data_IF_019274224833
#
_entry.id   IF_019274224833
#
_cell.length_a   1.000
_cell.length_b   1.000
_cell.length_c   1.000
_cell.angle_alpha   90.00
_cell.angle_beta   90.00
_cell.angle_gamma   90.00
#
_symmetry.space_group_name_H-M   'P 1'
#
loop_
_entity.id
_entity.type
_entity.pdbx_description
1 polymer ?
#
# COMPACT_ATOMS: atom_id res chain seq x y z
N UNK A 1 24.42 2.81 -4.99
CA UNK A 1 23.99 3.70 -4.55
C UNK A 1 22.48 3.82 -4.11
N UNK A 2 21.89 3.77 -5.25
CA UNK A 2 20.56 3.30 -5.55
C UNK A 2 20.04 2.07 -4.62
N UNK A 3 20.99 1.10 -4.51
CA UNK A 3 20.31 -0.22 -3.90
C UNK A 3 20.46 0.03 -2.21
N UNK A 4 21.42 0.71 -1.72
CA UNK A 4 21.44 1.11 -0.46
C UNK A 4 20.29 1.89 0.13
N UNK A 5 19.92 2.62 -0.99
CA UNK A 5 18.76 3.65 -0.35
C UNK A 5 17.50 2.82 -0.60
N UNK A 6 17.14 1.94 -1.47
CA UNK A 6 16.28 0.58 -1.66
C UNK A 6 15.95 0.03 -0.33
N UNK A 7 17.00 -0.36 0.11
CA UNK A 7 17.62 -1.25 1.79
C UNK A 7 16.67 -0.38 2.39
N UNK A 8 17.64 0.69 2.79
CA UNK A 8 17.22 1.70 4.05
C UNK A 8 15.42 1.88 3.79
N UNK A 9 14.79 2.03 2.46
CA UNK A 9 13.26 2.16 2.68
C UNK A 9 12.37 1.06 2.78
N UNK A 10 13.02 0.14 2.50
CA UNK A 10 12.10 -0.79 2.81
C UNK A 10 12.57 -1.40 4.29
N UNK A 11 13.71 -1.15 4.80
CA UNK A 11 14.38 -1.85 6.43
C UNK A 11 13.29 -1.07 7.27
N UNK A 12 13.07 0.42 7.31
CA UNK A 12 12.62 1.40 7.92
C UNK A 12 10.74 1.18 7.75
N UNK A 13 10.24 0.93 6.19
CA UNK A 13 9.35 0.30 6.14
C UNK A 13 8.65 -0.95 6.80
N UNK A 14 9.83 -1.87 7.53
CA UNK A 14 9.35 -3.43 8.00
C UNK A 14 9.41 -2.74 9.22
N UNK A 15 10.14 -1.81 10.03
CA UNK A 15 10.21 -1.00 11.33
C UNK A 15 8.96 -0.94 11.47
N UNK A 16 8.46 0.12 10.51
CA UNK A 16 7.23 0.87 11.03
C UNK A 16 5.74 -0.18 11.22
N UNK A 17 5.84 -1.04 9.98
CA UNK A 17 5.01 -2.19 9.91
C UNK A 17 4.82 -3.10 11.12
N UNK A 18 5.97 -3.59 11.85
CA UNK A 18 6.22 -4.28 12.90
C UNK A 18 5.64 -3.53 14.11
N UNK A 19 6.19 -2.53 13.85
CA UNK A 19 5.54 -1.57 15.03
C UNK A 19 4.40 -1.44 15.57
N UNK A 20 3.60 -0.90 14.38
CA UNK A 20 1.95 -0.30 14.53
C UNK A 20 1.34 -1.70 14.11
N UNK A 21 1.47 -2.79 13.36
CA UNK A 21 1.04 -3.47 12.47
C UNK A 21 0.81 -5.07 13.11
N UNK A 22 1.48 -5.60 14.37
CA UNK A 22 1.78 -6.26 14.67
C UNK A 22 0.41 -6.61 15.33
N UNK A 23 0.24 -8.21 15.39
CA UNK A 23 -1.09 -8.41 15.57
C UNK A 23 -0.56 -9.93 16.65
N UNK A 24 -1.03 -10.90 16.43
CA UNK A 24 -0.87 -12.36 16.75
C UNK A 24 0.68 -12.82 15.62
N UNK A 25 0.99 -12.18 15.12
CA UNK A 25 1.68 -12.31 14.09
C UNK A 25 2.37 -10.85 14.08
N UNK A 26 3.84 -11.08 13.47
CA UNK A 26 4.60 -9.97 13.29
C UNK A 26 3.88 -9.54 11.92
N UNK A 27 4.11 -7.68 12.53
CA UNK A 27 3.52 -6.79 11.52
C UNK A 27 3.92 -6.54 10.00
N UNK A 28 5.10 -6.84 9.51
CA UNK A 28 5.67 -7.21 8.17
C UNK A 28 4.86 -8.48 7.49
N UNK A 29 4.23 -9.51 7.99
CA UNK A 29 3.69 -10.66 7.95
C UNK A 29 1.84 -9.86 7.65
N UNK A 30 1.68 -9.26 8.34
CA UNK A 30 -0.16 -8.55 8.53
C UNK A 30 -0.21 -7.97 6.96
N UNK A 31 -1.72 -8.05 6.69
CA UNK A 31 -2.10 -7.96 5.63
C UNK A 31 -1.55 -5.77 5.08
N UNK A 32 -2.09 -5.07 6.48
CA UNK A 32 -1.71 -3.60 6.93
C UNK A 32 0.11 -3.79 6.50
N UNK A 33 1.02 -4.47 7.05
CA UNK A 33 2.54 -4.56 7.17
C UNK A 33 2.67 -4.46 5.87
N UNK A 34 2.21 -5.53 4.78
CA UNK A 34 2.72 -6.06 3.46
C UNK A 34 2.23 -4.58 2.33
N UNK A 35 0.62 -4.15 2.38
CA UNK A 35 0.96 -2.79 2.25
C UNK A 35 1.54 -1.98 2.03
N UNK A 36 1.45 -1.30 3.52
CA UNK A 36 2.94 -0.16 3.82
C UNK A 36 4.56 -0.62 3.18
N UNK A 37 4.65 -2.03 3.21
CA UNK A 37 6.20 -1.77 2.92
C UNK A 37 5.89 -1.95 1.14
N UNK A 38 4.91 -2.35 0.62
CA UNK A 38 4.74 -2.74 -0.98
C UNK A 38 4.70 -1.06 -1.41
N UNK A 39 3.56 -0.20 -0.98
CA UNK A 39 3.21 1.04 -1.08
C UNK A 39 3.44 2.20 -0.65
N UNK A 40 4.10 2.34 0.79
CA UNK A 40 4.51 3.29 1.71
C UNK A 40 3.35 3.74 2.24
N UNK A 41 3.53 4.84 3.09
CA UNK A 41 2.39 5.37 3.56
C UNK A 41 1.64 6.10 2.74
N UNK A 42 0.16 5.81 3.58
CA UNK A 42 -0.93 5.99 2.46
C UNK A 42 -0.74 7.55 2.26
N UNK A 43 -2.08 8.20 0.95
CA UNK A 43 -1.92 9.86 1.22
C UNK A 43 -3.43 9.88 2.08
N UNK A 44 -4.34 8.93 2.17
CA UNK A 44 -5.67 9.29 2.87
C UNK A 44 -5.81 8.16 3.75
N UNK A 45 -6.41 8.19 4.96
CA UNK A 45 -6.57 6.77 5.90
C UNK A 45 -7.79 7.16 6.72
N UNK A 46 -8.95 6.45 6.57
CA UNK A 46 -10.39 6.52 7.30
C UNK A 46 -10.27 5.61 8.05
N UNK A 47 -10.64 5.64 9.31
CA UNK A 47 -10.74 4.73 10.39
C UNK A 47 -11.98 4.98 10.98
N UNK A 48 -12.83 3.23 11.69
CA UNK A 48 -14.42 3.95 11.79
C UNK A 48 -13.96 2.51 12.78
N UNK A 49 -15.19 1.59 13.83
CA UNK A 49 -15.16 0.93 13.73
C UNK A 49 -15.42 -0.24 13.60
N UNK A 50 -15.09 -0.30 12.24
CA UNK A 50 -15.33 -1.97 11.55
C UNK A 50 -14.14 -2.21 10.86
N UNK A 51 -12.93 -1.18 10.67
CA UNK A 51 -12.04 -1.18 9.76
C UNK A 51 -10.92 0.00 9.73
N UNK A 52 -10.46 -0.28 8.77
CA UNK A 52 -9.32 1.26 7.48
C UNK A 52 -9.84 1.03 6.79
N UNK A 53 -9.46 2.25 5.67
CA UNK A 53 -9.43 2.29 4.15
C UNK A 53 -8.21 3.44 4.28
N UNK A 54 -7.28 2.71 3.35
CA UNK A 54 -6.02 3.42 3.08
C UNK A 54 -6.08 3.61 1.42
N UNK A 55 -5.80 5.14 1.09
CA UNK A 55 -6.25 5.92 0.19
C UNK A 55 -4.34 6.12 -0.66
N UNK A 56 -4.40 5.64 -2.13
CA UNK A 56 -3.19 6.46 -2.71
C UNK A 56 -3.30 6.54 -3.87
N UNK A 57 -3.28 7.98 -3.94
CA UNK A 57 -2.88 9.30 -5.45
C UNK A 57 -2.64 8.39 -6.26
N UNK A 58 -3.46 8.32 -7.28
CA UNK A 58 -2.77 7.83 -8.56
C UNK A 58 -1.96 8.69 -9.05
N UNK A 59 -1.47 8.53 -9.91
CA UNK A 59 -0.63 9.67 -11.48
C UNK A 59 -1.97 9.86 -12.17
N UNK A 60 -1.81 11.57 -12.60
CA UNK A 60 -2.70 11.75 -13.15
C UNK A 60 -2.88 11.25 -14.96
N UNK A 61 -3.96 11.22 -15.54
CA UNK A 61 -3.58 10.51 -16.37
C UNK A 61 -3.75 11.79 -17.94
N UNK A 62 -2.90 11.15 -19.20
CA UNK A 62 -3.00 11.70 -20.05
C UNK A 62 -4.39 11.57 -21.02
N UNK A 63 -4.93 12.92 -21.18
CA UNK A 63 -6.34 12.41 -22.33
C UNK A 63 -5.89 12.23 -23.74
N UNK A 64 -6.29 11.91 -24.75
CA UNK A 64 -6.32 11.22 -26.08
C UNK A 64 -5.46 12.94 -26.73
N UNK A 65 -5.69 13.91 -26.19
CA UNK A 65 -5.58 14.90 -26.95
C UNK A 65 -4.48 15.54 -26.24
N UNK A 66 -4.08 15.12 -25.61
CA UNK A 66 -2.20 15.53 -24.71
C UNK A 66 -2.54 16.20 -23.78
N UNK A 67 -3.59 17.05 -23.05
CA UNK A 67 -4.07 17.31 -21.69
C UNK A 67 -4.09 16.56 -20.80
N UNK A 68 -3.53 16.80 -19.23
CA UNK A 68 -4.08 16.44 -18.12
C UNK A 68 -5.12 16.32 -17.52
N UNK A 69 -5.78 15.01 -17.36
CA UNK A 69 -6.79 15.53 -16.00
C UNK A 69 -6.28 14.80 -14.56
N UNK A 70 -6.48 15.69 -13.96
CA UNK A 70 -6.50 15.63 -12.34
C UNK A 70 -7.77 15.48 -12.32
N UNK A 71 -8.11 13.65 -11.83
CA UNK A 71 -9.61 14.01 -11.43
C UNK A 71 -9.33 13.89 -9.81
N UNK A 72 -10.22 14.20 -9.23
CA UNK A 72 -10.44 14.28 -8.12
C UNK A 72 -10.29 13.07 -6.90
N UNK A 73 -11.08 12.45 -7.51
CA UNK A 73 -11.30 10.49 -7.06
C UNK A 73 -10.63 9.67 -7.60
N UNK A 74 -9.21 10.32 -7.85
CA UNK A 74 -8.04 9.36 -8.30
C UNK A 74 -7.47 8.56 -7.59
N UNK A 75 -8.20 7.68 -6.23
CA UNK A 75 -7.10 7.34 -5.29
C UNK A 75 -7.56 5.65 -5.24
N UNK A 76 -6.03 4.86 -5.39
CA UNK A 76 -6.22 3.31 -5.35
C UNK A 76 -6.87 3.34 -3.49
N UNK A 77 -7.48 2.37 -3.28
CA UNK A 77 -8.32 2.05 -1.85
C UNK A 77 -7.95 0.68 -1.34
N UNK A 78 -7.17 0.60 -0.48
CA UNK A 78 -7.08 -0.59 0.30
C UNK A 78 -8.07 -0.63 1.67
N UNK A 79 -8.82 -1.39 1.52
CA UNK A 79 -9.86 -1.43 2.53
C UNK A 79 -9.43 -2.49 3.76
N UNK A 80 -9.31 -2.58 4.94
CA UNK A 80 -9.10 -3.52 6.02
C UNK A 80 -10.27 -4.00 7.08
N UNK A 81 -10.93 -4.78 7.05
CA UNK A 81 -11.70 -5.65 7.94
C UNK A 81 -10.88 -5.35 9.03
N UNK A 82 -11.38 -4.57 10.41
CA UNK A 82 -11.32 -5.42 11.32
C UNK A 82 -11.73 -6.85 12.27
N UNK A 83 -10.65 -7.77 12.50
CA UNK A 83 -11.29 -9.07 12.58
C UNK A 83 -11.35 -9.18 14.05
N UNK A 84 -12.40 -9.81 14.66
CA UNK A 84 -11.98 -10.01 16.04
C UNK A 84 -10.93 -11.35 16.43
N UNK A 85 -9.96 -11.24 17.34
CA UNK A 85 -9.39 -12.12 17.36
C UNK A 85 -8.80 -12.23 18.77
N UNK A 86 -8.97 -13.39 19.51
CA UNK A 86 -8.39 -13.63 20.97
C UNK A 86 -7.16 -13.27 21.72
N UNK A 87 -6.25 -12.77 20.80
CA UNK A 87 -5.15 -12.63 21.08
C UNK A 87 -4.60 -10.97 21.21
N UNK A 88 -5.20 -10.75 19.94
CA UNK A 88 -4.74 -9.09 19.75
C UNK A 88 -6.37 -8.26 18.92
N UNK A 89 -6.28 -6.74 19.67
CA UNK A 89 -7.24 -5.84 19.19
C UNK A 89 -6.82 -5.68 17.64
N UNK A 90 -5.44 -5.63 17.09
CA UNK A 90 -5.08 -5.29 15.84
C UNK A 90 -5.07 -6.25 14.90
N UNK A 91 -6.06 -6.98 14.37
CA UNK A 91 -6.03 -7.87 13.51
C UNK A 91 -7.27 -7.24 12.46
N UNK A 92 -6.49 -6.97 11.66
CA UNK A 92 -7.30 -6.13 9.97
C UNK A 92 -6.82 -7.16 8.81
N UNK A 93 -7.78 -7.51 8.24
CA UNK A 93 -7.63 -7.73 7.22
C UNK A 93 -8.27 -6.98 5.77
N UNK A 94 -7.19 -7.68 4.63
CA UNK A 94 -7.32 -6.79 3.59
C UNK A 94 -8.98 -7.64 3.07
N UNK A 95 -9.35 -6.21 2.00
CA UNK A 95 -10.81 -7.28 0.97
C UNK A 95 -10.01 -6.86 -0.22
N UNK A 96 -9.72 -8.27 -0.32
CA UNK A 96 -9.22 -8.35 -1.70
C UNK A 96 -10.02 -8.58 -3.06
N UNK A 97 -11.19 -8.71 -2.57
CA UNK A 97 -12.04 -8.22 -4.00
C UNK A 97 -12.25 -7.24 -4.59
N UNK A 98 -12.06 -5.83 -3.63
CA UNK A 98 -12.13 -4.68 -4.44
C UNK A 98 -10.56 -3.89 -4.77
N UNK A 99 -9.71 -5.27 -4.50
CA UNK A 99 -8.07 -4.28 -4.77
C UNK A 99 -7.80 -4.96 -6.18
N UNK A 100 -7.39 -3.29 -6.93
CA UNK A 100 -7.20 -3.73 -8.11
C UNK A 100 -5.32 -4.77 -8.37
N UNK A 101 -5.99 -6.00 -9.19
CA UNK A 101 -5.27 -7.25 -9.54
C UNK A 101 -3.68 -6.45 -10.20
N UNK A 102 -3.54 -5.63 -11.29
CA UNK A 102 -3.08 -5.15 -11.50
C UNK A 102 -1.84 -4.36 -10.69
N UNK A 103 -2.51 -3.61 -10.09
CA UNK A 103 -1.54 -2.78 -8.74
C UNK A 103 -0.82 -3.38 -8.28
N UNK A 104 -1.44 -4.58 -7.90
CA UNK A 104 -0.81 -5.72 -6.39
C UNK A 104 0.45 -6.32 -7.77
N UNK A 105 0.27 -7.09 -8.54
CA UNK A 105 1.30 -7.99 -9.24
C UNK A 105 2.41 -6.58 -9.78
N UNK A 106 1.76 -5.48 -10.15
CA UNK A 106 3.42 -4.89 -10.06
C UNK A 106 3.62 -4.62 -9.10
N UNK A 107 3.23 -4.16 -8.03
CA UNK A 107 4.02 -3.81 -6.66
C UNK A 107 5.10 -5.34 -6.70
N UNK A 108 4.22 -6.58 -6.61
CA UNK A 108 4.85 -7.28 -6.31
C UNK A 108 6.40 -7.64 -7.12
N UNK A 109 6.39 -7.24 -8.75
CA UNK A 109 7.37 -7.96 -9.49
C UNK A 109 8.24 -6.57 -8.95
N UNK A 110 7.92 -5.22 -9.29
CA UNK A 110 9.45 -4.18 -7.98
C UNK A 110 9.76 -5.00 -7.29
N UNK A 111 9.36 -5.47 -6.42
CA UNK A 111 9.86 -5.83 -5.22
C UNK A 111 10.72 -6.87 -4.93
N UNK A 112 10.37 -7.83 -5.83
CA UNK A 112 11.10 -9.17 -6.09
C UNK A 112 12.15 -8.37 -7.48
N UNK A 113 12.30 -7.18 -7.94
CA UNK A 113 13.37 -6.85 -8.37
C UNK A 113 14.13 -5.62 -7.93
N UNK A 114 13.96 -5.76 -6.40
CA UNK A 114 14.66 -4.63 -5.94
C UNK A 114 13.94 -3.23 -6.16
N UNK A 115 13.17 -2.68 -6.62
CA UNK A 115 12.42 -1.71 -6.57
C UNK A 115 11.36 -1.23 -6.13
N UNK A 116 11.50 0.13 -5.20
CA UNK A 116 10.03 0.55 -4.65
C UNK A 116 9.16 1.20 -5.97
N UNK A 117 8.05 0.09 -5.55
CA UNK A 117 6.64 0.81 -6.11
C UNK A 117 6.27 2.42 -5.95
N UNK A 118 6.19 2.83 -6.47
CA UNK A 118 5.20 3.81 -6.41
C UNK A 118 4.40 4.85 -7.26
N UNK A 119 2.98 4.85 -6.61
CA UNK A 119 1.65 5.36 -7.64
C UNK A 119 2.33 6.11 -8.47
N UNK A 120 2.92 7.26 -7.85
CA UNK A 120 3.16 8.64 -8.22
C UNK A 120 4.18 8.42 -9.74
N UNK A 121 5.13 7.32 -9.62
CA UNK A 121 5.71 7.28 -10.84
C UNK A 121 5.27 6.25 -11.80
N UNK A 122 5.07 7.39 -13.24
CA UNK A 122 4.12 6.87 -14.62
C UNK A 122 5.24 5.68 -14.90
N UNK A 123 6.06 5.61 -15.42
CA UNK A 123 7.41 4.76 -15.81
C UNK A 123 7.26 3.49 -15.06
N UNK A 124 6.86 2.98 -13.87
CA UNK A 124 6.16 2.27 -13.36
C UNK A 124 4.70 1.40 -13.53
N UNK A 125 3.88 1.84 -14.14
CA UNK A 125 2.84 1.89 -14.23
C UNK A 125 2.39 1.02 -15.72
N UNK A 126 3.52 1.33 -16.63
CA UNK A 126 3.84 1.11 -18.00
C UNK A 126 4.11 -0.37 -17.83
#
# INVERSE_FOLDING_TARGET
ERSKELIRIYYNRTLFANYYFSSYKAGWLTDRGMIYIMYGPPDKVYKNAEGESWGYKRPPVKSRWGSRYVMEDQYLWFNFRKQKNLFSDNDFVLNRAGTPVSYWDIAVARWREGKVFRLDNPQELQ
#
